data_IF_326171497995
#
_entry.id   IF_326171497995
#
_cell.length_a   1.000
_cell.length_b   1.000
_cell.length_c   1.000
_cell.angle_alpha   90.00
_cell.angle_beta   90.00
_cell.angle_gamma   90.00
#
_symmetry.space_group_name_H-M   'P 1'
#
loop_
_entity.id
_entity.type
_entity.pdbx_description
1 polymer ?
#
# COMPACT_ATOMS: atom_id res chain seq x y z
N UNK A 1 16.11 29.82 -13.88
CA UNK A 1 14.99 28.66 -13.38
C UNK A 1 15.24 28.62 -11.89
N UNK A 2 14.30 29.60 -11.20
CA UNK A 2 14.09 29.27 -10.09
C UNK A 2 14.54 27.90 -8.83
N UNK A 3 15.33 27.37 -8.91
CA UNK A 3 15.58 25.86 -7.79
C UNK A 3 14.29 26.37 -7.05
N UNK A 4 12.94 25.94 -7.18
CA UNK A 4 11.97 26.37 -6.16
C UNK A 4 12.04 24.91 -5.01
N UNK A 5 12.27 25.01 -3.94
CA UNK A 5 12.83 24.02 -2.99
C UNK A 5 11.04 23.39 -2.56
N UNK A 6 10.94 21.73 -2.98
CA UNK A 6 9.56 20.86 -1.87
C UNK A 6 9.37 21.36 -1.09
N UNK A 7 7.73 21.69 -1.19
CA UNK A 7 7.43 22.00 -0.28
C UNK A 7 6.41 20.84 0.81
N UNK A 8 7.18 20.47 2.08
CA UNK A 8 6.77 19.22 2.53
C UNK A 8 5.86 19.75 3.78
N UNK A 9 4.75 19.33 4.28
CA UNK A 9 3.74 19.76 5.49
C UNK A 9 4.60 18.26 6.39
N UNK A 10 4.38 18.47 7.57
CA UNK A 10 4.43 17.44 8.79
C UNK A 10 3.67 17.47 9.42
N UNK A 11 3.02 16.97 9.75
CA UNK A 11 1.70 17.20 10.99
C UNK A 11 1.94 15.99 12.24
N UNK A 12 1.86 16.26 13.23
CA UNK A 12 2.02 15.42 14.16
C UNK A 12 1.62 16.38 16.10
N UNK A 13 1.07 15.88 16.74
CA UNK A 13 0.31 16.40 18.12
C UNK A 13 1.79 16.69 18.86
N UNK A 14 2.95 15.79 18.29
CA UNK A 14 4.08 16.19 19.29
C UNK A 14 4.94 16.76 18.53
N UNK A 15 4.76 18.48 19.05
CA UNK A 15 5.48 19.57 18.58
C UNK A 15 7.03 19.33 18.40
N UNK A 16 7.39 18.28 19.09
CA UNK A 16 9.29 17.82 19.31
C UNK A 16 9.45 17.13 18.10
N UNK A 17 8.69 16.32 17.33
CA UNK A 17 8.64 15.43 16.83
C UNK A 17 8.25 16.04 15.13
N UNK A 18 7.80 17.26 15.53
CA UNK A 18 7.11 17.98 14.14
C UNK A 18 8.55 18.81 14.21
N UNK A 19 9.21 19.74 14.56
CA UNK A 19 10.32 20.25 14.78
C UNK A 19 11.41 19.60 14.05
N UNK A 20 11.44 18.81 14.99
CA UNK A 20 12.64 17.58 14.46
C UNK A 20 12.73 16.97 13.36
N UNK A 21 11.32 16.77 12.66
CA UNK A 21 11.77 16.49 11.11
C UNK A 21 11.63 17.21 9.62
N UNK A 22 11.18 18.84 10.44
CA UNK A 22 11.19 19.94 9.92
C UNK A 22 12.66 20.58 10.04
N UNK A 23 13.38 20.36 10.65
CA UNK A 23 14.79 20.41 10.81
C UNK A 23 15.77 19.78 9.69
N UNK A 24 15.31 18.43 9.87
CA UNK A 24 15.65 17.27 9.27
C UNK A 24 15.57 17.27 7.43
N UNK A 25 14.46 17.57 7.46
CA UNK A 25 13.85 17.87 5.82
C UNK A 25 14.37 19.37 5.04
N UNK A 26 14.65 20.23 6.05
CA UNK A 26 14.98 21.36 5.88
C UNK A 26 17.23 20.96 5.58
N UNK A 27 17.64 20.26 6.54
CA UNK A 27 18.96 20.12 5.82
C UNK A 27 19.47 19.18 5.02
N UNK A 28 18.67 18.54 4.42
CA UNK A 28 18.42 17.67 2.89
C UNK A 28 17.79 18.22 2.11
N UNK A 29 17.71 19.84 2.00
CA UNK A 29 17.07 20.48 0.99
C UNK A 29 15.71 20.68 0.86
N UNK A 30 14.83 20.15 1.72
CA UNK A 30 13.56 20.57 1.64
C UNK A 30 13.04 21.84 2.01
N UNK A 31 11.85 22.53 1.48
CA UNK A 31 11.22 23.24 2.40
C UNK A 31 10.30 22.68 3.21
N UNK A 32 10.30 22.91 4.51
CA UNK A 32 9.12 22.07 5.29
C UNK A 32 8.62 23.07 6.54
N UNK A 33 7.37 22.66 6.63
CA UNK A 33 6.17 22.80 7.33
C UNK A 33 6.02 22.26 8.64
N UNK A 34 5.37 22.90 9.53
CA UNK A 34 4.47 22.14 10.60
C UNK A 34 3.36 22.25 10.81
N UNK A 35 2.68 21.52 10.81
CA UNK A 35 1.01 21.59 11.79
C UNK A 35 1.07 20.57 12.78
N UNK A 36 0.37 21.20 13.88
CA UNK A 36 0.47 20.41 14.96
C UNK A 36 -1.14 19.78 15.50
N UNK A 37 -1.86 19.96 14.05
CA UNK A 37 -3.18 19.34 14.29
C UNK A 37 -3.64 18.97 12.62
N UNK A 38 -4.75 18.16 12.25
CA UNK A 38 -5.29 18.28 11.23
C UNK A 38 -5.98 19.20 10.40
N UNK A 39 -6.67 20.30 11.24
CA UNK A 39 -7.21 21.54 11.28
C UNK A 39 -6.19 22.36 10.84
N UNK A 40 -4.89 22.91 11.78
CA UNK A 40 -3.47 23.67 11.14
C UNK A 40 -3.48 23.09 10.08
N UNK A 41 -3.10 21.80 9.83
CA UNK A 41 -2.63 21.55 8.44
C UNK A 41 -3.62 21.80 7.08
N UNK A 42 -4.90 21.84 7.07
CA UNK A 42 -6.01 21.86 6.36
C UNK A 42 -5.44 23.36 5.76
N UNK A 43 -5.26 24.02 7.40
CA UNK A 43 -5.49 25.91 6.71
C UNK A 43 -3.64 26.20 6.21
N UNK A 44 -2.95 25.23 6.45
CA UNK A 44 -1.41 25.34 5.39
C UNK A 44 -1.92 24.96 4.14
N UNK A 45 -2.49 23.87 3.89
CA UNK A 45 -2.91 23.51 2.83
C UNK A 45 -3.52 24.66 1.70
N UNK A 46 -4.63 25.29 2.05
CA UNK A 46 -5.00 26.37 1.70
C UNK A 46 -4.43 28.01 1.47
N UNK A 47 -3.16 27.97 2.00
CA UNK A 47 -2.61 29.31 2.09
C UNK A 47 -1.32 28.77 1.49
N UNK A 48 -0.51 27.41 1.16
CA UNK A 48 0.74 26.97 0.78
C UNK A 48 0.35 26.17 -0.25
N UNK A 49 0.99 26.11 -1.51
CA UNK A 49 1.51 24.84 -2.64
C UNK A 49 2.15 24.53 -1.82
N UNK A 50 1.77 23.07 -1.44
CA UNK A 50 2.46 22.07 -0.52
C UNK A 50 2.45 20.39 -1.44
N UNK A 51 4.05 20.10 -1.84
CA UNK A 51 3.73 19.16 -2.62
C UNK A 51 4.08 17.69 -2.36
N UNK A 52 3.66 17.48 -0.98
CA UNK A 52 3.93 16.49 -0.53
C UNK A 52 3.47 16.69 1.63
N UNK A 53 2.49 16.01 1.90
CA UNK A 53 2.06 15.92 3.58
C UNK A 53 2.77 14.49 4.27
N UNK A 54 3.25 14.90 5.12
CA UNK A 54 3.80 13.22 5.99
C UNK A 54 3.02 13.71 7.44
N UNK A 55 2.31 12.85 7.78
CA UNK A 55 1.12 12.71 8.64
C UNK A 55 0.97 11.97 9.56
N UNK A 56 1.14 12.44 11.25
CA UNK A 56 0.72 11.11 12.09
C UNK A 56 -0.83 10.51 11.76
N UNK A 57 -0.80 9.19 12.21
CA UNK A 57 -2.54 8.85 12.50
C UNK A 57 -3.14 8.98 13.41
N UNK A 58 -2.12 8.83 14.27
CA UNK A 58 -3.02 9.26 16.02
C UNK A 58 -2.88 10.28 16.46
N UNK A 59 -3.92 11.15 15.97
CA UNK A 59 -4.04 12.48 16.81
C UNK A 59 -5.11 12.96 17.37
N UNK A 60 -5.55 14.07 17.96
CA UNK A 60 -6.69 13.65 19.27
C UNK A 60 -8.12 14.17 18.59
N UNK A 61 -8.15 15.02 17.80
CA UNK A 61 -9.22 15.52 17.18
C UNK A 61 -9.89 15.14 15.81
N UNK A 62 -8.87 15.01 15.23
CA UNK A 62 -8.91 14.17 13.27
C UNK A 62 -7.67 13.49 13.00
N UNK A 63 -7.94 11.93 12.91
CA UNK A 63 -6.94 11.43 12.74
C UNK A 63 -6.24 11.35 11.46
N UNK A 64 -5.20 11.12 11.27
CA UNK A 64 -4.36 11.46 9.55
C UNK A 64 -4.94 10.39 8.78
N UNK A 65 -5.77 9.56 8.76
CA UNK A 65 -6.59 8.78 7.98
C UNK A 65 -7.85 9.88 7.41
N UNK A 66 -8.65 10.56 8.33
CA UNK A 66 -9.50 11.60 8.08
C UNK A 66 -9.03 12.70 7.47
N UNK A 67 -7.77 13.17 8.01
CA UNK A 67 -7.09 14.01 7.19
C UNK A 67 -6.70 14.09 5.80
N UNK A 68 -6.15 12.96 5.54
CA UNK A 68 -5.90 12.42 4.15
C UNK A 68 -7.02 12.03 3.23
N UNK A 69 -8.35 11.91 3.86
CA UNK A 69 -9.54 11.86 3.45
C UNK A 69 -10.10 13.35 3.06
N UNK A 70 -10.12 14.11 3.76
CA UNK A 70 -9.96 15.36 3.35
C UNK A 70 -8.97 16.09 2.27
N UNK A 71 -7.83 16.07 2.34
CA UNK A 71 -6.98 16.42 1.42
C UNK A 71 -7.28 15.65 0.14
N UNK A 72 -7.62 14.50 0.11
CA UNK A 72 -7.42 13.58 -1.33
C UNK A 72 -9.18 14.50 -1.92
N UNK A 73 -10.00 15.10 -1.27
CA UNK A 73 -11.38 15.57 -1.94
C UNK A 73 -11.27 16.65 -2.73
N UNK A 74 -10.06 17.08 -2.30
CA UNK A 74 -9.51 18.98 -2.62
C UNK A 74 -8.47 18.25 -3.59
N UNK A 75 -7.42 17.59 -3.43
CA UNK A 75 -6.16 17.51 -4.27
C UNK A 75 -6.25 15.80 -4.40
N UNK A 76 -6.35 15.29 -5.14
CA UNK A 76 -6.38 13.82 -5.25
C UNK A 76 -5.14 13.43 -5.62
N UNK A 77 -4.48 14.04 -6.04
CA UNK A 77 -2.37 14.25 -6.99
C UNK A 77 -1.51 14.15 -5.55
N UNK A 78 -1.90 14.77 -4.27
CA UNK A 78 -1.21 15.47 -3.54
C UNK A 78 -0.70 14.48 -2.65
N UNK A 79 0.82 13.59 -2.70
CA UNK A 79 1.29 12.63 -2.64
C UNK A 79 1.29 13.09 -1.05
N UNK A 80 0.64 11.84 -0.17
CA UNK A 80 0.76 11.69 1.74
C UNK A 80 1.12 10.56 1.95
N UNK A 81 1.83 10.64 3.10
CA UNK A 81 2.79 9.40 3.56
C UNK A 81 2.03 9.62 5.34
N UNK A 82 1.40 8.33 5.43
CA UNK A 82 1.03 8.30 6.74
C UNK A 82 2.00 7.57 7.90
N UNK A 83 1.94 8.35 8.85
CA UNK A 83 3.15 7.43 10.31
C UNK A 83 2.40 7.10 11.25
N UNK A 84 2.75 5.72 11.80
CA UNK A 84 1.95 5.71 12.86
C UNK A 84 3.12 4.74 13.98
N UNK A 85 2.29 4.73 15.52
CA UNK A 85 3.11 4.05 16.46
C UNK A 85 2.60 2.53 16.53
N UNK A 86 1.39 2.13 15.59
CA UNK A 86 0.80 0.83 15.54
C UNK A 86 0.96 0.38 14.13
N UNK A 87 1.97 -0.54 13.71
CA UNK A 87 1.79 -1.41 12.65
C UNK A 87 0.92 -2.51 12.54
N UNK A 88 -0.23 -2.42 12.69
CA UNK A 88 -1.30 -3.52 12.41
C UNK A 88 -1.78 -3.34 10.76
N UNK A 89 -1.98 -4.88 10.56
CA UNK A 89 -1.67 -4.79 9.43
C UNK A 89 -3.80 -3.92 8.67
N UNK A 90 -4.49 -3.95 9.77
CA UNK A 90 -5.52 -3.52 9.57
C UNK A 90 -5.72 -1.75 9.28
N UNK A 91 -4.72 -1.25 10.14
CA UNK A 91 -4.41 0.01 10.23
C UNK A 91 -3.60 0.70 8.24
N UNK A 92 -2.45 -0.36 8.33
CA UNK A 92 -2.15 -0.34 7.00
C UNK A 92 -2.97 -0.59 5.97
N UNK A 93 -3.90 -1.24 5.59
CA UNK A 93 -5.11 -1.54 4.77
C UNK A 93 -6.04 -0.40 4.30
N UNK A 94 -6.17 0.10 5.83
CA UNK A 94 -7.01 1.24 6.10
C UNK A 94 -6.56 2.36 5.26
N UNK A 95 -5.23 3.28 5.49
CA UNK A 95 -4.28 4.07 4.89
C UNK A 95 -4.31 4.05 3.49
N UNK A 96 -3.54 2.69 3.00
CA UNK A 96 -3.52 2.76 1.75
C UNK A 96 -5.46 2.96 0.75
N UNK A 97 -6.00 2.11 1.43
CA UNK A 97 -7.41 2.36 1.21
C UNK A 97 -8.16 3.65 0.75
N UNK A 98 -7.80 4.31 2.09
CA UNK A 98 -7.94 5.99 1.70
C UNK A 98 -7.28 6.81 1.06
N UNK A 99 -6.22 6.45 0.21
CA UNK A 99 -5.45 6.44 -0.80
C UNK A 99 -4.08 7.52 -0.45
N UNK A 100 -3.49 6.70 0.31
CA UNK A 100 -1.97 7.09 0.95
C UNK A 100 -1.11 6.20 0.50
N UNK A 101 -0.31 7.35 -0.30
CA UNK A 101 1.27 6.74 -1.29
C UNK A 101 1.71 6.03 -0.34
N UNK A 102 1.93 6.61 1.11
CA UNK A 102 3.13 5.49 1.85
C UNK A 102 2.65 5.32 3.04
N UNK A 103 3.31 4.43 3.84
CA UNK A 103 3.04 4.20 5.08
C UNK A 103 3.74 3.81 6.19
N UNK A 104 4.52 4.27 6.94
CA UNK A 104 5.34 4.09 7.59
C UNK A 104 5.19 3.64 9.38
N UNK A 105 5.79 2.71 9.96
CA UNK A 105 5.72 1.98 11.50
C UNK A 105 6.48 2.77 11.89
N UNK A 106 6.41 3.47 13.23
CA UNK A 106 7.19 3.78 14.07
C UNK A 106 7.57 2.45 14.96
N UNK A 107 9.27 2.33 15.33
CA UNK A 107 10.46 3.51 15.21
C UNK A 107 10.76 3.51 13.39
N UNK A 108 11.21 4.85 13.23
CA UNK A 108 11.70 4.68 11.71
C UNK A 108 12.76 5.78 11.60
N UNK A 109 13.43 4.95 10.49
CA UNK A 109 15.20 5.99 10.47
C UNK A 109 14.58 7.04 9.28
N UNK A 110 15.52 8.08 9.87
CA UNK A 110 15.55 9.77 8.72
C UNK A 110 15.55 9.21 7.91
N UNK A 111 16.65 8.65 7.25
CA UNK A 111 17.34 8.01 5.32
C UNK A 111 15.90 6.90 5.08
N UNK A 112 14.72 6.29 6.61
CA UNK A 112 13.70 6.10 5.63
C UNK A 112 12.77 6.78 4.87
N UNK A 113 12.33 7.96 5.99
CA UNK A 113 11.99 9.05 5.51
C UNK A 113 11.71 9.56 4.12
N UNK A 114 12.98 10.37 4.24
CA UNK A 114 14.20 11.01 2.56
C UNK A 114 13.59 9.78 1.87
N UNK A 115 14.07 8.90 1.63
CA UNK A 115 13.73 7.62 0.24
C UNK A 115 12.27 7.62 -0.05
N UNK A 116 11.34 7.22 0.96
CA UNK A 116 9.63 7.33 0.75
C UNK A 116 9.32 8.83 0.36
N UNK A 117 9.77 9.98 0.54
CA UNK A 117 9.36 11.37 0.02
C UNK A 117 10.24 11.19 -1.82
N UNK A 118 11.83 11.00 -1.95
CA UNK A 118 12.05 11.26 -2.96
C UNK A 118 11.11 10.10 -4.02
N UNK A 119 10.73 8.42 -3.76
CA UNK A 119 9.84 7.85 -4.36
C UNK A 119 8.64 8.66 -4.81
N UNK A 120 8.15 8.92 -3.53
CA UNK A 120 6.91 9.69 -4.07
C UNK A 120 6.70 10.57 -4.85
N UNK A 121 7.91 11.73 -4.72
CA UNK A 121 8.00 12.79 -5.69
C UNK A 121 8.27 12.53 -7.47
N UNK A 122 9.11 11.48 -7.27
CA UNK A 122 9.65 10.77 -8.55
C UNK A 122 8.49 9.79 -9.14
N UNK A 123 7.28 9.82 -8.42
CA UNK A 123 5.79 8.73 -8.82
C UNK A 123 6.10 7.46 -8.97
N UNK A 124 7.24 6.98 -8.48
CA UNK A 124 7.34 5.41 -8.31
C UNK A 124 6.28 4.62 -7.55
N UNK A 125 5.19 4.35 -8.37
CA UNK A 125 4.34 3.25 -7.95
C UNK A 125 4.61 2.34 -7.37
N UNK A 126 3.92 2.22 -6.45
CA UNK A 126 4.56 0.33 -5.63
C UNK A 126 3.10 -0.35 -6.58
N UNK A 127 3.87 -1.82 -6.49
CA UNK A 127 3.10 -3.00 -6.89
C UNK A 127 1.84 -3.40 -5.46
N UNK A 128 0.59 -2.89 -5.90
CA UNK A 128 -0.26 -3.45 -4.78
C UNK A 128 -0.72 -4.65 -4.77
N UNK A 129 -0.34 -5.62 -3.94
CA UNK A 129 -0.39 -7.08 -3.89
C UNK A 129 -1.58 -7.51 -3.01
N UNK A 130 -2.76 -8.31 -3.50
CA UNK A 130 -3.98 -8.90 -2.95
C UNK A 130 -3.26 -10.24 -2.31
N UNK A 131 -3.29 -10.96 -1.28
CA UNK A 131 -2.91 -12.22 -0.59
C UNK A 131 -3.84 -12.81 -0.17
N UNK A 132 -4.36 -14.20 -0.40
CA UNK A 132 -5.42 -14.54 -0.05
C UNK A 132 -4.88 -16.07 0.67
N UNK A 133 -4.87 -16.14 1.76
CA UNK A 133 -5.17 -17.70 2.16
C UNK A 133 -5.20 -17.71 3.57
N UNK A 134 -5.48 -19.09 4.13
CA UNK A 134 -6.26 -19.50 4.96
C UNK A 134 -4.91 -19.63 6.19
N UNK A 135 -4.11 -20.02 5.78
CA UNK A 135 -2.78 -20.06 6.50
C UNK A 135 -1.78 -18.60 7.10
N UNK A 136 -2.54 -18.44 8.46
CA UNK A 136 -1.45 -17.05 8.96
C UNK A 136 -0.30 -17.11 9.03
N UNK A 137 0.59 -18.04 8.92
CA UNK A 137 2.05 -18.61 8.92
C UNK A 137 2.83 -17.74 7.74
N UNK A 138 2.23 -18.77 6.89
CA UNK A 138 2.02 -18.33 4.68
C UNK A 138 2.08 -17.33 5.11
N UNK A 139 0.81 -16.31 5.13
CA UNK A 139 0.21 -15.08 5.31
C UNK A 139 1.30 -14.21 5.42
N UNK A 140 1.83 -14.36 6.60
CA UNK A 140 2.97 -13.27 7.49
C UNK A 140 3.86 -13.08 6.83
N UNK A 141 4.48 -14.70 6.62
CA UNK A 141 5.81 -14.82 5.46
C UNK A 141 6.25 -14.37 4.46
N UNK A 142 4.39 -14.37 3.58
CA UNK A 142 4.78 -14.10 2.20
C UNK A 142 4.57 -12.42 2.49
N UNK A 143 4.17 -11.86 3.02
CA UNK A 143 3.67 -10.09 3.62
C UNK A 143 5.28 -9.85 3.73
N UNK A 144 5.53 -10.57 4.54
CA UNK A 144 6.93 -9.41 4.78
C UNK A 144 8.05 -9.64 4.09
N UNK A 145 7.76 -10.40 3.32
CA UNK A 145 9.03 -10.72 1.99
C UNK A 145 8.43 -10.01 0.26
N UNK A 146 7.33 -10.13 0.35
CA UNK A 146 6.75 -8.86 -0.31
C UNK A 146 7.13 -7.42 -0.18
N UNK A 147 6.39 -6.85 0.96
CA UNK A 147 7.12 -5.54 1.81
C UNK A 147 8.45 -5.81 1.37
N UNK A 148 9.30 -6.11 1.85
CA UNK A 148 10.80 -5.95 1.88
C UNK A 148 11.30 -5.65 0.60
N UNK A 149 11.03 -6.46 -0.73
CA UNK A 149 10.88 -6.33 -2.11
C UNK A 149 9.81 -4.52 -2.53
N UNK A 150 9.96 -3.62 -1.86
CA UNK A 150 8.88 -2.36 -1.50
C UNK A 150 7.36 -2.40 -2.33
N UNK A 151 6.50 -3.57 -2.12
CA UNK A 151 5.49 -3.56 -2.46
C UNK A 151 4.55 -3.36 -1.60
N UNK A 152 3.23 -3.20 -1.84
CA UNK A 152 1.76 -2.58 -0.77
C UNK A 152 1.15 -4.05 -0.86
N UNK A 153 0.93 -4.48 0.65
CA UNK A 153 0.39 -6.06 0.58
C UNK A 153 -0.40 -5.95 1.69
N UNK A 154 -1.95 -6.30 0.46
CA UNK A 154 -2.82 -6.42 1.74
C UNK A 154 -3.33 -8.13 1.95
N UNK A 155 -2.66 -8.37 2.98
CA UNK A 155 -3.24 -10.40 3.15
C UNK A 155 -4.63 -9.89 3.78
N UNK A 156 -5.45 -10.87 3.38
CA UNK A 156 -6.59 -11.76 3.96
C UNK A 156 -7.01 -12.94 3.97
N UNK A 157 -7.41 -13.25 4.95
CA UNK A 157 -7.91 -15.28 5.30
C UNK A 157 -9.19 -15.58 4.63
N UNK A 158 -9.66 -15.06 4.27
CA UNK A 158 -11.18 -15.44 3.69
C UNK A 158 -11.30 -14.69 2.46
N UNK A 159 -12.21 -15.10 1.35
CA UNK A 159 -12.61 -14.96 -0.19
C UNK A 159 -13.50 -13.43 0.36
N UNK A 160 -14.76 -13.77 1.23
CA UNK A 160 -15.32 -12.87 1.81
C UNK A 160 -14.65 -11.50 1.86
N UNK A 161 -13.79 -11.60 2.50
CA UNK A 161 -12.40 -10.24 3.14
C UNK A 161 -11.89 -9.13 2.11
N UNK A 162 -11.13 -10.25 1.03
CA UNK A 162 -10.71 -9.75 -0.10
C UNK A 162 -12.03 -9.22 -0.99
N UNK A 163 -12.94 -9.70 -1.14
CA UNK A 163 -14.13 -9.33 -1.96
C UNK A 163 -14.76 -7.97 -1.96
N UNK A 164 -14.91 -7.91 -0.55
CA UNK A 164 -15.44 -6.51 0.04
C UNK A 164 -13.88 -5.44 0.47
N UNK A 165 -13.00 -5.64 0.09
CA UNK A 165 -11.59 -4.91 -0.10
C UNK A 165 -11.46 -4.70 -1.08
N UNK A 166 -11.83 -5.17 -2.41
CA UNK A 166 -11.82 -4.99 -3.54
C UNK A 166 -12.95 -4.20 -4.28
N UNK A 167 -14.25 -4.33 -3.62
CA UNK A 167 -15.43 -3.15 -3.45
C UNK A 167 -15.06 -1.89 -4.02
N UNK A 168 -13.95 -1.05 -3.68
CA UNK A 168 -14.21 -0.21 -3.06
C UNK A 168 -11.93 0.34 -3.29
N UNK A 169 -11.21 -0.48 -3.74
CA UNK A 169 -9.57 -0.60 -4.08
C UNK A 169 -9.48 -1.24 -5.15
N UNK A 170 -8.01 -0.98 -5.89
CA UNK A 170 -7.75 -1.83 -6.66
C UNK A 170 -6.43 -1.99 -6.37
N UNK A 171 -5.83 -3.49 -7.02
CA UNK A 171 -4.84 -3.71 -6.62
C UNK A 171 -4.17 -4.07 -7.99
N UNK A 172 -2.95 -4.71 -8.26
CA UNK A 172 -2.32 -4.56 -9.46
C UNK A 172 -2.11 -6.12 -9.71
N UNK A 173 -1.85 -6.80 -8.32
CA UNK A 173 -1.50 -8.20 -8.30
C UNK A 173 -2.66 -8.84 -7.54
N UNK A 174 -3.05 -10.53 -7.83
CA UNK A 174 -3.45 -11.66 -6.26
C UNK A 174 -2.73 -12.65 -6.66
N UNK A 175 -2.36 -13.15 -4.97
CA UNK A 175 -2.02 -14.27 -4.94
C UNK A 175 -3.12 -14.93 -4.19
N UNK A 176 -3.47 -16.43 -4.39
CA UNK A 176 -4.37 -16.86 -3.76
C UNK A 176 -4.32 -17.92 -3.63
N UNK A 177 -4.56 -18.69 -2.61
CA UNK A 177 -4.64 -20.05 -2.42
C UNK A 177 -5.72 -21.26 -3.35
N UNK A 178 -5.08 -22.34 -3.77
CA UNK A 178 -6.43 -22.80 -4.14
C UNK A 178 -7.74 -23.31 -3.54
N UNK A 179 -7.47 -23.70 -2.32
CA UNK A 179 -8.47 -24.52 -1.08
C UNK A 179 -8.83 -23.15 0.24
N UNK A 180 -9.49 -22.92 0.82
CA UNK A 180 -9.87 -21.46 1.12
C UNK A 180 -11.14 -22.12 2.24
N UNK A 181 -11.51 -21.89 3.30
CA UNK A 181 -12.81 -22.36 4.60
C UNK A 181 -14.03 -21.60 3.65
N UNK A 182 -14.07 -20.56 2.81
CA UNK A 182 -15.16 -20.16 2.27
C UNK A 182 -15.30 -20.00 0.93
N UNK A 183 -14.66 -20.66 0.10
CA UNK A 183 -14.75 -20.94 -1.43
C UNK A 183 -13.63 -21.71 -1.80
N UNK A 184 -13.49 -21.38 -3.28
CA UNK A 184 -12.19 -22.46 -4.03
C UNK A 184 -11.50 -20.89 -4.69
N UNK A 185 -10.10 -20.87 -4.94
CA UNK A 185 -9.49 -20.10 -5.36
C UNK A 185 -9.86 -19.91 -6.75
N UNK A 186 -10.21 -20.83 -7.70
CA UNK A 186 -10.34 -20.87 -9.15
C UNK A 186 -11.86 -19.98 -9.60
N UNK A 187 -13.34 -20.20 -8.73
CA UNK A 187 -14.27 -19.95 -8.75
C UNK A 187 -13.66 -18.21 -8.38
N UNK A 188 -13.14 -17.63 -7.34
CA UNK A 188 -12.14 -16.10 -7.31
C UNK A 188 -11.98 -15.61 -8.81
N UNK A 189 -10.89 -16.56 -9.13
CA UNK A 189 -9.81 -16.18 -10.26
C UNK A 189 -11.35 -15.73 -11.22
N UNK A 190 -12.29 -16.65 -11.84
CA UNK A 190 -12.64 -16.41 -12.71
C UNK A 190 -14.28 -15.25 -12.38
N UNK A 191 -14.07 -15.35 -11.52
CA UNK A 191 -14.88 -13.74 -11.35
C UNK A 191 -14.50 -12.56 -11.29
N UNK A 192 -12.59 -12.92 -10.67
CA UNK A 192 -11.72 -11.37 -10.87
C UNK A 192 -11.42 -11.43 -12.68
N UNK A 193 -11.25 -12.42 -13.22
CA UNK A 193 -10.94 -12.62 -14.69
C UNK A 193 -12.16 -11.86 -15.38
N UNK A 194 -13.40 -12.37 -15.31
CA UNK A 194 -14.53 -11.62 -15.86
C UNK A 194 -14.93 -9.94 -15.55
N UNK A 195 -14.23 -9.78 -14.24
CA UNK A 195 -14.86 -8.30 -13.43
C UNK A 195 -13.42 -7.31 -14.09
N UNK A 196 -12.20 -8.01 -14.04
CA UNK A 196 -10.78 -7.67 -14.69
C UNK A 196 -9.60 -8.29 -15.00
N UNK A 197 -10.22 -8.49 -16.83
CA UNK A 197 -9.58 -9.21 -17.38
C UNK A 197 -7.81 -9.37 -17.61
N UNK A 198 -7.28 -7.83 -17.13
CA UNK A 198 -6.12 -7.69 -17.43
C UNK A 198 -5.26 -7.76 -15.74
N UNK A 199 -5.89 -8.64 -14.84
CA UNK A 199 -5.39 -8.60 -13.21
C UNK A 199 -5.07 -9.88 -13.39
N UNK A 200 -3.71 -9.86 -13.63
CA UNK A 200 -2.60 -10.81 -12.96
C UNK A 200 -2.98 -11.47 -11.26
N UNK A 201 -3.40 -12.50 -11.86
CA UNK A 201 -3.52 -13.70 -10.62
C UNK A 201 -2.83 -14.65 -10.36
N UNK A 202 -1.98 -14.72 -9.65
CA UNK A 202 -1.20 -15.90 -8.86
C UNK A 202 -1.70 -16.75 -7.81
N UNK A 203 -1.77 -18.36 -8.28
CA UNK A 203 -2.98 -19.62 -7.95
C UNK A 203 -1.41 -20.22 -7.19
N UNK A 204 -1.65 -20.24 -5.60
CA UNK A 204 -1.01 -20.89 -4.98
C UNK A 204 -1.56 -22.33 -4.28
N UNK A 205 -1.09 -23.55 -4.25
CA UNK A 205 -1.19 -24.86 -3.63
C UNK A 205 0.05 -25.58 -2.95
N UNK A 206 -0.35 -26.31 -1.91
CA UNK A 206 0.22 -27.46 -1.71
C UNK A 206 -0.03 -28.40 -2.44
N UNK A 207 -1.41 -28.95 -2.80
CA UNK A 207 -1.41 -30.24 -3.70
C UNK A 207 -1.59 -29.70 -5.11
N UNK A 208 -0.44 -29.96 -6.38
CA UNK A 208 -0.95 -29.87 -7.59
C UNK A 208 -1.28 -30.95 -8.05
N UNK A 209 -2.16 -31.34 -8.31
CA UNK A 209 -2.36 -32.80 -9.45
C UNK A 209 -2.55 -31.85 -10.82
N UNK A 210 -2.56 -32.99 -12.37
CA UNK A 210 -2.03 -32.96 -13.15
C UNK A 210 -3.64 -32.72 -14.14
N UNK A 211 -4.51 -33.01 -13.18
CA UNK A 211 -6.01 -32.42 -13.99
C UNK A 211 -6.07 -30.82 -13.38
N UNK A 212 -5.57 -30.83 -12.29
CA UNK A 212 -6.26 -29.14 -11.81
C UNK A 212 -5.09 -28.03 -12.67
N UNK A 213 -3.83 -28.79 -12.37
CA UNK A 213 -2.71 -27.64 -13.56
C UNK A 213 -2.82 -27.87 -15.41
N UNK A 214 -3.79 -28.68 -15.58
CA UNK A 214 -4.46 -28.90 -16.79
C UNK A 214 -5.98 -28.00 -17.18
N UNK A 215 -6.46 -27.61 -16.23
CA UNK A 215 -7.90 -26.82 -16.08
C UNK A 215 -7.09 -25.31 -15.59
N UNK A 216 -6.36 -25.12 -15.20
CA UNK A 216 -5.49 -23.70 -14.28
C UNK A 216 -4.86 -22.55 -15.65
N UNK A 217 -4.17 -24.01 -16.49
CA UNK A 217 -3.62 -23.55 -17.77
C UNK A 217 -4.52 -23.20 -18.78
N UNK A 218 -5.92 -23.71 -18.67
CA UNK A 218 -6.66 -23.70 -19.82
C UNK A 218 -7.61 -22.14 -19.33
N UNK A 219 -7.70 -21.77 -18.18
CA UNK A 219 -8.35 -20.63 -17.50
C UNK A 219 -7.93 -19.17 -17.77
N UNK A 220 -6.47 -19.36 -18.24
CA UNK A 220 -5.99 -17.78 -18.58
C UNK A 220 -5.21 -17.34 -17.23
N UNK A 221 -4.66 -17.82 -16.20
CA UNK A 221 -4.31 -17.86 -14.82
C UNK A 221 -2.60 -17.46 -15.29
N UNK A 222 -2.16 -16.13 -14.81
CA UNK A 222 -0.81 -15.47 -14.89
C UNK A 222 0.37 -16.51 -14.39
N UNK A 223 0.39 -17.15 -13.40
CA UNK A 223 0.43 -17.97 -12.65
C UNK A 223 0.38 -19.11 -11.53
N UNK A 224 0.74 -20.76 -11.43
CA UNK A 224 0.51 -21.55 -10.92
C UNK A 224 1.62 -21.34 -10.28
N UNK A 225 1.64 -22.20 -8.87
CA UNK A 225 2.82 -22.32 -8.07
C UNK A 225 2.62 -23.07 -6.73
N UNK A 226 3.46 -24.04 -6.91
CA UNK A 226 3.26 -25.11 -5.46
C UNK A 226 3.95 -24.56 -4.37
N UNK A 227 3.28 -24.73 -3.10
CA UNK A 227 3.92 -24.50 -2.01
C UNK A 227 5.32 -25.85 -1.40
N UNK A 228 6.47 -25.60 -0.86
CA UNK A 228 6.95 -23.93 -0.91
C UNK A 228 7.28 -23.40 -1.94
N UNK A 229 7.05 -21.93 -2.18
CA UNK A 229 6.65 -21.22 -3.06
C UNK A 229 7.98 -20.51 -3.35
N UNK A 230 8.92 -20.91 -4.63
CA UNK A 230 9.85 -20.09 -5.08
C UNK A 230 9.73 -18.32 -5.31
N UNK A 231 10.58 -17.65 -4.31
CA UNK A 231 9.53 -16.35 -4.10
C UNK A 231 10.58 -15.63 -5.75
N UNK A 232 11.27 -16.20 -6.59
CA UNK A 232 11.74 -15.73 -7.61
C UNK A 232 10.53 -15.82 -8.72
N UNK A 233 10.18 -16.47 -8.73
CA UNK A 233 8.85 -17.06 -9.63
C UNK A 233 7.63 -15.78 -9.42
N UNK A 234 7.46 -15.33 -8.37
CA UNK A 234 6.50 -14.06 -7.99
C UNK A 234 6.90 -13.08 -8.36
N UNK A 235 8.22 -12.43 -7.94
CA UNK A 235 8.97 -11.48 -8.36
C UNK A 235 9.24 -11.49 -9.99
N UNK A 236 9.18 -12.46 -10.92
CA UNK A 236 8.86 -11.54 -12.10
C UNK A 236 8.10 -11.89 -12.64
N UNK A 237 6.69 -11.96 -12.52
CA UNK A 237 5.12 -11.24 -12.19
C UNK A 237 4.69 -10.18 -11.31
N UNK A 238 5.47 -9.44 -10.58
CA UNK A 238 5.42 -8.49 -10.10
C UNK A 238 6.20 -7.32 -11.16
N UNK A 239 7.32 -7.83 -11.31
CA UNK A 239 7.95 -7.10 -11.88
C UNK A 239 7.49 -6.85 -13.84
N UNK A 240 6.17 -7.54 -13.62
CA UNK A 240 5.42 -7.01 -14.83
C UNK A 240 4.47 -6.69 -14.88
N UNK A 241 3.77 -6.53 -13.43
CA UNK A 241 2.44 -5.50 -13.21
C UNK A 241 2.56 -3.67 -13.70
N UNK A 242 1.75 -3.66 -14.58
CA UNK A 242 1.31 -2.62 -14.61
C UNK A 242 0.30 -1.83 -13.21
N UNK A 243 0.74 -0.85 -12.21
CA UNK A 243 0.04 -0.52 -11.25
C UNK A 243 -0.97 0.09 -11.97
N UNK A 244 -2.30 -0.09 -11.60
CA UNK A 244 -3.57 0.39 -11.99
C UNK A 244 -3.83 1.70 -11.12
N UNK A 245 -4.34 2.57 -12.02
CA UNK A 245 -4.72 4.19 -11.30
C UNK A 245 -5.92 3.56 -10.26
N UNK A 246 -5.57 4.16 -9.29
CA UNK A 246 -6.43 4.33 -7.98
C UNK A 246 -7.43 5.52 -8.07
#
# INVERSE_FOLDING_TARGET
MTNQRTKVLVVDDDPNLTDLLVDTLAAIGYEAFAAESAKMALEVLQKEQIDLVVSDINMPDMSGIELLEEIKKTNRHLPVMLITGIGSNTIRSRAYSSGADSFLAKPFRIGTIESEIGRMLAGIKRTRILIIDDNQDFLSSLTQRLEDADNVVFPFETIAKAERFLENHTVDLVITDLKMPDGDGISLFNDLHKRYPDLPVIMVSAYATDDILEKIKKSGVSKFLSKPLDFKEIETVVATCKPRNS
#
